data_IF_872082493381
#
_entry.id   IF_872082493381
#
_cell.length_a   1.000
_cell.length_b   1.000
_cell.length_c   1.000
_cell.angle_alpha   90.00
_cell.angle_beta   90.00
_cell.angle_gamma   90.00
#
_symmetry.space_group_name_H-M   'P 1'
#
loop_
_entity.id
_entity.type
_entity.pdbx_description
1 polymer ?
#
# COMPACT_ATOMS: atom_id res chain seq x y z
N UNK A 1 6.23 -8.57 -0.56
CA UNK A 1 5.91 -9.94 -1.74
C UNK A 1 4.35 -9.45 -2.42
N UNK A 2 3.74 -10.43 -3.86
CA UNK A 2 3.35 -10.27 -4.33
C UNK A 2 2.34 -11.54 -4.19
N UNK A 3 0.84 -11.55 -3.60
CA UNK A 3 0.27 -12.80 -2.92
C UNK A 3 -0.78 -13.13 -4.29
N UNK A 4 -0.90 -14.43 -4.87
CA UNK A 4 -2.20 -14.80 -6.27
C UNK A 4 -3.06 -15.41 -5.60
N UNK A 5 -4.05 -14.93 -4.70
CA UNK A 5 -5.38 -16.20 -4.24
C UNK A 5 -5.75 -16.98 -5.48
N UNK A 6 -6.00 -18.48 -5.35
CA UNK A 6 -6.80 -19.34 -5.88
C UNK A 6 -8.11 -19.12 -5.74
N UNK A 7 -8.60 -18.52 -7.08
CA UNK A 7 -10.03 -17.90 -7.28
C UNK A 7 -10.66 -19.20 -7.95
N UNK A 8 -12.06 -19.28 -7.27
CA UNK A 8 -12.81 -20.39 -7.81
C UNK A 8 -14.35 -19.93 -8.45
N UNK A 9 -14.63 -19.73 -9.42
CA UNK A 9 -15.38 -19.47 -10.11
C UNK A 9 -16.78 -20.55 -10.46
N UNK A 10 -18.12 -19.71 -10.79
CA UNK A 10 -19.23 -20.78 -11.18
C UNK A 10 -20.07 -19.45 -11.71
N UNK A 11 -21.27 -19.94 -11.92
CA UNK A 11 -22.70 -19.90 -12.77
C UNK A 11 -23.19 -18.21 -11.62
N UNK A 12 -22.55 -18.56 -10.43
CA UNK A 12 -22.91 -17.41 -9.65
C UNK A 12 -21.65 -16.39 -9.62
N UNK A 13 -20.43 -16.37 -9.75
CA UNK A 13 -19.96 -15.55 -10.00
C UNK A 13 -18.31 -16.45 -8.94
N UNK A 14 -17.63 -16.00 -8.21
CA UNK A 14 -16.45 -16.28 -7.34
C UNK A 14 -16.16 -16.63 -6.06
N UNK A 15 -15.59 -17.21 -5.64
CA UNK A 15 -14.70 -17.52 -4.82
C UNK A 15 -13.50 -17.46 -4.03
N UNK A 16 -12.41 -17.10 -3.35
CA UNK A 16 -11.53 -17.48 -2.97
C UNK A 16 -11.44 -16.84 -1.28
N UNK A 17 -10.52 -17.25 -0.77
CA UNK A 17 -9.85 -17.10 0.48
C UNK A 17 -9.12 -16.15 0.68
N UNK A 18 -9.06 -14.79 1.13
CA UNK A 18 -8.63 -13.39 0.77
C UNK A 18 -7.49 -13.64 1.96
N UNK A 19 -7.54 -14.02 3.06
CA UNK A 19 -6.33 -14.73 4.41
C UNK A 19 -6.65 -15.88 4.85
N UNK A 20 -5.51 -16.67 5.52
CA UNK A 20 -5.47 -17.45 6.01
C UNK A 20 -4.26 -17.37 6.88
N UNK A 21 -4.61 -17.39 8.23
CA UNK A 21 -3.21 -17.20 8.71
C UNK A 21 -2.14 -18.28 8.44
N UNK A 22 -2.73 -19.32 8.98
CA UNK A 22 -2.52 -21.02 8.79
C UNK A 22 -1.21 -20.96 7.19
N UNK A 23 -2.04 -20.64 6.59
CA UNK A 23 -1.39 -20.76 5.03
C UNK A 23 0.12 -19.20 4.93
N UNK A 24 -0.59 -18.61 5.59
CA UNK A 24 1.13 -17.17 5.68
C UNK A 24 1.82 -17.97 6.12
N UNK A 25 1.70 -18.26 7.29
CA UNK A 25 2.93 -18.74 8.26
C UNK A 25 3.66 -19.65 7.79
N UNK A 26 2.75 -20.95 6.75
CA UNK A 26 3.77 -21.71 6.23
C UNK A 26 4.45 -21.08 4.69
N UNK A 27 3.71 -20.31 4.20
CA UNK A 27 4.53 -19.40 3.51
C UNK A 27 5.67 -17.95 4.11
N UNK A 28 6.23 -18.44 5.33
CA UNK A 28 6.92 -17.58 6.00
C UNK A 28 6.41 -16.10 6.05
N UNK A 29 5.31 -15.84 5.90
CA UNK A 29 4.86 -14.51 6.42
C UNK A 29 3.95 -14.43 7.86
N UNK A 30 4.35 -14.37 8.86
CA UNK A 30 4.27 -14.32 10.14
C UNK A 30 3.80 -13.11 10.62
N UNK A 31 2.38 -12.45 10.66
CA UNK A 31 2.11 -11.34 10.93
C UNK A 31 0.35 -11.38 11.39
N UNK A 32 0.47 -10.97 12.88
CA UNK A 32 -0.53 -10.35 13.20
C UNK A 32 -1.43 -9.76 13.37
N UNK A 33 -2.69 -9.57 11.97
CA UNK A 33 -3.20 -8.33 12.01
C UNK A 33 -4.49 -8.35 12.37
N UNK A 34 -4.32 -7.25 13.14
CA UNK A 34 -5.72 -6.52 14.28
C UNK A 34 -6.25 -5.40 14.13
N UNK A 35 -6.01 -4.94 12.91
CA UNK A 35 -6.47 -3.98 12.37
C UNK A 35 -6.97 -3.44 10.59
N UNK A 36 -8.48 -3.31 10.47
CA UNK A 36 -8.69 -3.64 9.02
C UNK A 36 -9.11 -2.30 8.52
N UNK A 37 -8.78 -1.64 7.50
CA UNK A 37 -9.34 -0.75 6.68
C UNK A 37 -9.59 -0.85 5.95
N UNK A 38 -10.53 0.46 5.30
CA UNK A 38 -11.60 0.35 3.98
C UNK A 38 -11.32 1.70 3.16
N UNK A 39 -11.03 2.09 2.37
CA UNK A 39 -11.27 3.30 1.38
C UNK A 39 -11.73 3.61 0.35
N UNK A 40 -12.62 4.24 -0.37
CA UNK A 40 -13.33 4.83 -1.74
C UNK A 40 -12.34 5.84 -2.11
N UNK A 41 -12.11 5.55 -3.46
CA UNK A 41 -11.19 6.96 -4.13
C UNK A 41 -11.79 7.17 -5.33
N UNK A 42 -11.87 8.33 -6.20
CA UNK A 42 -12.32 8.80 -7.41
C UNK A 42 -10.64 8.54 -7.79
N UNK A 43 -10.68 8.58 -9.45
CA UNK A 43 -9.77 8.89 -10.62
C UNK A 43 -8.75 9.66 -10.04
N UNK A 44 -7.49 9.26 -10.12
CA UNK A 44 -6.64 10.22 -9.95
C UNK A 44 -5.64 10.59 -8.78
N UNK A 45 -7.15 9.84 -7.82
CA UNK A 45 -6.33 9.82 -6.51
C UNK A 45 -4.94 9.40 -6.40
N UNK A 46 -4.02 10.27 -5.54
CA UNK A 46 -3.03 9.42 -4.79
C UNK A 46 -2.80 9.65 -3.41
N UNK A 47 -3.17 8.35 -2.68
CA UNK A 47 -2.57 8.60 -1.30
C UNK A 47 -0.96 8.09 -0.87
N UNK A 48 -0.22 8.67 0.10
CA UNK A 48 0.61 8.40 0.05
C UNK A 48 2.05 9.33 -0.12
N UNK A 49 3.35 8.75 0.24
CA UNK A 49 3.57 7.29 0.81
C UNK A 49 3.82 7.85 2.20
N UNK A 50 2.75 7.33 3.05
CA UNK A 50 2.40 6.94 4.35
C UNK A 50 3.57 5.70 4.87
N UNK A 51 4.08 6.32 6.36
CA UNK A 51 4.16 5.14 7.55
C UNK A 51 3.89 5.40 8.81
N UNK A 52 4.39 4.26 9.92
CA UNK A 52 4.43 4.72 10.84
C UNK A 52 5.93 4.43 12.09
N UNK A 53 6.30 5.41 12.61
CA UNK A 53 7.91 5.05 13.07
C UNK A 53 8.13 4.12 14.59
N UNK A 54 9.25 3.74 14.67
CA UNK A 54 8.91 3.16 15.74
C UNK A 54 8.43 1.93 15.83
N UNK A 55 7.67 1.70 17.65
CA UNK A 55 7.20 0.42 17.86
C UNK A 55 5.76 0.57 17.34
N UNK A 56 5.04 1.34 16.74
CA UNK A 56 3.82 1.68 15.82
C UNK A 56 4.11 1.07 14.36
N UNK A 57 5.31 1.33 13.70
CA UNK A 57 5.46 0.84 12.60
C UNK A 57 4.71 -0.36 12.21
N UNK A 58 4.02 -0.48 11.10
CA UNK A 58 2.99 -1.60 10.63
C UNK A 58 3.36 -2.21 9.51
N UNK A 59 3.02 -3.70 9.31
CA UNK A 59 3.33 -4.52 8.26
C UNK A 59 1.38 -4.13 7.35
N UNK A 60 1.13 -4.39 6.47
CA UNK A 60 0.27 -4.46 5.54
C UNK A 60 0.26 -5.86 4.81
N UNK A 61 -1.04 -6.00 4.35
CA UNK A 61 -1.96 -6.67 3.47
C UNK A 61 -2.70 -5.97 2.70
N UNK A 62 -2.55 -5.50 1.29
CA UNK A 62 -3.55 -4.71 0.78
C UNK A 62 -4.06 -5.28 -0.51
N UNK A 63 -5.23 -5.02 -0.75
CA UNK A 63 -5.77 -5.65 -2.06
C UNK A 63 -6.77 -4.25 -2.58
N UNK A 64 -7.65 -4.56 -3.83
CA UNK A 64 -8.59 -3.66 -4.42
C UNK A 64 -9.79 -4.61 -4.29
N UNK A 65 -10.78 -4.27 -3.43
CA UNK A 65 -12.23 -4.55 -4.27
C UNK A 65 -12.80 -4.16 -5.20
N UNK A 66 -12.47 -2.87 -5.33
CA UNK A 66 -13.25 -2.73 -6.72
C UNK A 66 -12.58 -1.37 -7.89
N UNK A 67 -12.16 -1.44 -8.81
CA UNK A 67 -11.55 -1.20 -9.60
C UNK A 67 -10.08 -1.18 -9.91
N UNK A 68 -8.63 -0.19 -10.04
CA UNK A 68 -7.70 -0.90 -10.36
C UNK A 68 -6.95 0.11 -9.74
N UNK A 69 -6.03 -0.03 -8.92
CA UNK A 69 -4.78 1.28 -8.45
C UNK A 69 -3.48 0.79 -8.87
N UNK A 70 -2.47 1.66 -8.95
CA UNK A 70 -0.76 0.99 -8.51
C UNK A 70 -0.93 1.49 -7.29
N UNK A 71 -0.32 0.18 -6.91
CA UNK A 71 0.34 0.09 -5.40
C UNK A 71 1.51 0.25 -5.24
N UNK A 72 2.22 0.87 -4.53
CA UNK A 72 3.70 1.26 -4.56
C UNK A 72 3.71 1.36 -2.58
N UNK A 73 5.21 0.37 -2.71
CA UNK A 73 6.23 0.06 -1.65
C UNK A 73 7.38 0.64 -1.55
N UNK A 74 7.59 1.29 -1.14
CA UNK A 74 9.21 2.19 -0.86
C UNK A 74 9.84 1.75 0.62
N UNK A 75 11.07 1.17 0.40
CA UNK A 75 11.55 0.68 1.18
C UNK A 75 12.77 1.86 2.03
N UNK A 76 12.47 1.92 3.47
CA UNK A 76 12.77 3.00 3.79
C UNK A 76 14.09 2.91 5.19
N UNK A 77 14.30 1.54 4.97
CA UNK A 77 15.18 0.55 6.23
C UNK A 77 16.68 1.34 5.70
N UNK A 78 17.25 2.32 6.99
CA UNK A 78 18.59 2.67 6.11
C UNK A 78 19.83 2.40 6.07
N UNK A 79 19.46 0.69 6.98
CA UNK A 79 20.72 0.11 6.58
C UNK A 79 20.42 -1.45 5.36
N UNK A 80 19.06 -0.63 4.55
CA UNK A 80 19.24 -2.19 4.04
C UNK A 80 19.70 -1.60 2.38
N UNK A 81 20.76 -2.82 1.57
CA UNK A 81 20.58 -2.11 -0.20
C UNK A 81 19.63 -1.32 -0.81
N UNK A 82 18.55 -1.63 -0.74
CA UNK A 82 16.96 -1.17 -1.92
C UNK A 82 16.51 -0.01 -1.01
N UNK A 83 17.06 0.61 0.34
CA UNK A 83 16.98 2.16 0.45
C UNK A 83 16.33 3.20 -0.01
N UNK A 84 15.46 3.73 -0.19
CA UNK A 84 14.88 4.64 -1.76
C UNK A 84 14.31 3.61 -2.53
N UNK A 85 14.20 2.67 -3.33
CA UNK A 85 14.10 1.75 -4.07
C UNK A 85 12.96 1.74 -4.00
N UNK A 86 11.86 1.63 -4.77
CA UNK A 86 10.47 0.90 -4.38
C UNK A 86 10.15 0.01 -5.99
N UNK A 87 8.83 -0.88 -5.11
CA UNK A 87 8.35 -2.04 -6.62
C UNK A 87 6.59 -1.03 -6.39
N UNK A 88 6.33 -0.97 -8.15
CA UNK A 88 4.96 -0.49 -8.04
C UNK A 88 4.27 -1.57 -8.73
N UNK A 89 3.41 -2.05 -8.28
CA UNK A 89 2.36 -2.98 -8.34
C UNK A 89 0.84 -2.62 -8.81
N UNK A 90 0.58 -3.04 -10.05
CA UNK A 90 -1.13 -3.09 -10.05
C UNK A 90 -1.53 -3.85 -9.54
N UNK A 91 -3.31 -3.57 -8.38
CA UNK A 91 -3.79 -4.68 -8.07
C UNK A 91 -5.64 -3.59 -8.76
N UNK A 92 -6.21 -4.96 -8.46
CA UNK A 92 -7.66 -4.55 -8.82
C UNK A 92 -8.41 -5.63 -8.21
N UNK A 93 -9.64 -5.04 -8.67
CA UNK A 93 -10.67 -6.22 -8.24
C UNK A 93 -10.43 -7.62 -9.40
N UNK A 94 -10.06 -7.42 -10.91
CA UNK A 94 -10.05 -8.90 -11.77
C UNK A 94 -9.00 -9.25 -11.48
N UNK A 95 -8.02 -8.97 -10.82
CA UNK A 95 -6.62 -9.63 -10.73
C UNK A 95 -7.06 -10.24 -9.34
N UNK A 96 -7.41 -9.90 -8.30
CA UNK A 96 -7.40 -10.17 -7.11
C UNK A 96 -5.50 -10.46 -6.34
N UNK A 97 -4.91 -9.61 -7.17
CA UNK A 97 -3.93 -9.87 -6.12
C UNK A 97 -4.02 -8.63 -5.28
N UNK A 98 -2.80 -9.35 -3.94
CA UNK A 98 -2.64 -8.37 -2.90
C UNK A 98 -1.22 -8.33 -2.88
N UNK A 99 -0.81 -6.92 -2.07
CA UNK A 99 0.73 -6.71 -1.68
C UNK A 99 0.88 -7.28 -0.41
N UNK A 100 1.74 -7.84 0.08
CA UNK A 100 2.33 -7.58 1.33
C UNK A 100 3.22 -7.10 1.42
N UNK A 101 3.08 -6.19 2.50
CA UNK A 101 4.16 -4.57 2.43
C UNK A 101 4.47 -5.11 4.20
N UNK A 102 6.26 -4.94 4.23
CA UNK A 102 6.73 -5.16 5.42
C UNK A 102 6.87 -4.12 5.95
N UNK A 103 7.29 -3.79 7.57
CA UNK A 103 7.36 -3.07 8.16
C UNK A 103 8.86 -2.04 7.89
N UNK A 104 9.29 -1.31 7.93
CA UNK A 104 10.38 -0.70 7.58
C UNK A 104 9.93 0.17 5.95
N UNK A 105 8.43 -0.36 5.85
CA UNK A 105 8.35 0.35 3.92
C UNK A 105 7.42 1.70 4.52
N UNK A 106 7.84 2.18 3.17
CA UNK A 106 6.51 3.84 3.12
C UNK A 106 5.33 3.21 2.09
N UNK A 107 4.27 3.58 2.27
CA UNK A 107 3.35 2.62 0.84
C UNK A 107 2.56 3.50 0.79
N UNK A 108 1.70 3.70 -0.63
CA UNK A 108 0.89 4.48 -1.49
C UNK A 108 0.18 3.94 -2.34
N UNK A 109 -0.60 4.63 -3.47
CA UNK A 109 -1.14 4.47 -4.59
C UNK A 109 -2.10 5.21 -4.97
N UNK A 110 -2.17 5.12 -5.96
CA UNK A 110 -2.41 5.50 -7.15
C UNK A 110 -3.98 4.96 -7.79
N UNK A 111 -5.21 5.56 -8.21
CA UNK A 111 -6.76 5.09 -8.32
C UNK A 111 -6.53 5.15 -10.45
N UNK A 112 -6.41 4.45 -11.08
CA UNK A 112 -6.59 4.30 -12.22
C UNK A 112 -8.04 4.21 -13.37
N UNK A 113 -8.68 4.01 -12.22
CA UNK A 113 -10.07 3.88 -12.76
C UNK A 113 -11.06 4.94 -12.11
N UNK A 114 -12.40 4.87 -12.72
CA UNK A 114 -13.23 6.12 -12.36
C UNK A 114 -13.62 6.14 -11.05
N UNK A 115 -13.38 4.49 -10.53
CA UNK A 115 -13.54 4.47 -8.70
C UNK A 115 -12.74 3.63 -7.97
N UNK A 116 -12.02 3.66 -7.21
CA UNK A 116 -11.17 2.28 -6.48
C UNK A 116 -11.84 2.43 -5.16
N UNK A 117 -12.36 0.62 -5.04
CA UNK A 117 -12.55 0.38 -3.28
C UNK A 117 -11.13 -0.19 -2.80
N UNK A 118 -10.35 0.40 -1.86
CA UNK A 118 -9.14 -0.36 -1.40
C UNK A 118 -8.94 -0.99 0.08
N UNK A 119 -8.83 -2.16 0.56
CA UNK A 119 -8.89 -2.24 1.68
C UNK A 119 -7.58 -3.22 1.97
N UNK A 120 -7.68 -2.94 3.41
CA UNK A 120 -5.90 -3.18 4.15
C UNK A 120 -5.73 -3.70 5.63
N UNK A 121 -5.02 -4.54 5.70
CA UNK A 121 -5.15 -4.87 6.99
C UNK A 121 -3.78 -4.60 7.77
N UNK A 122 -3.41 -4.01 8.67
CA UNK A 122 -2.74 -3.98 9.61
C UNK A 122 -2.18 -4.81 10.87
N UNK A 123 -0.43 -4.71 10.93
CA UNK A 123 -0.47 -5.87 12.06
C UNK A 123 -0.33 -5.16 13.31
N UNK A 124 -0.52 -3.73 13.20
CA UNK A 124 -0.28 -2.57 14.77
C UNK A 124 -1.26 -1.95 14.42
N UNK A 125 -1.49 -0.90 15.52
CA UNK A 125 -2.94 -0.40 15.74
C UNK A 125 -2.48 1.43 15.10
N UNK A 126 -3.20 1.99 14.15
CA UNK A 126 -2.79 3.45 14.61
C UNK A 126 -2.69 4.53 15.30
N UNK A 127 -1.75 4.99 15.31
CA UNK A 127 -1.07 6.07 16.26
C UNK A 127 -0.70 7.72 15.63
N UNK A 128 -1.36 8.68 15.42
CA UNK A 128 -0.96 9.77 15.50
C UNK A 128 0.22 10.77 15.44
N UNK A 129 0.55 10.09 16.61
CA UNK A 129 2.03 10.57 17.05
C UNK A 129 3.51 9.73 16.35
N UNK A 130 3.06 9.18 15.93
CA UNK A 130 4.35 8.25 15.09
C UNK A 130 3.70 8.33 13.52
N UNK A 131 2.78 8.72 12.85
CA UNK A 131 2.38 9.11 11.85
C UNK A 131 3.98 9.79 10.95
N UNK A 132 4.24 9.23 9.72
CA UNK A 132 5.39 10.31 9.06
C UNK A 132 4.69 9.98 7.24
N UNK A 133 5.09 10.87 6.80
CA UNK A 133 4.83 10.74 5.17
C UNK A 133 6.45 11.08 4.30
N UNK A 134 6.10 10.87 3.15
CA UNK A 134 7.08 11.68 1.94
C UNK A 134 5.94 11.52 0.83
N UNK A 135 6.60 13.07 0.38
CA UNK A 135 5.85 13.65 -1.03
C UNK A 135 5.80 12.45 -2.31
N UNK A 136 4.74 12.17 -2.77
CA UNK A 136 4.81 11.43 -3.62
C UNK A 136 5.34 11.92 -5.27
N UNK A 137 5.55 13.11 -5.17
CA UNK A 137 6.72 13.48 -6.23
C UNK A 137 7.79 13.53 -6.08
N UNK A 138 8.71 13.24 -5.00
CA UNK A 138 9.63 13.39 -4.51
C UNK A 138 10.94 12.88 -5.77
N UNK A 139 11.74 13.65 -6.52
CA UNK A 139 12.35 13.10 -7.35
C UNK A 139 13.39 11.95 -6.97
N UNK A 140 13.59 11.85 -5.85
CA UNK A 140 14.62 10.86 -5.40
C UNK A 140 13.97 9.39 -5.37
N UNK A 141 12.85 9.31 -5.63
CA UNK A 141 12.02 8.12 -5.67
C UNK A 141 12.01 7.90 -7.29
N UNK A 142 11.62 8.61 -7.94
CA UNK A 142 11.21 8.50 -9.79
C UNK A 142 10.18 7.52 -9.88
N UNK A 143 9.07 7.65 -8.56
CA UNK A 143 7.61 7.13 -9.02
C UNK A 143 7.05 7.53 -10.21
N UNK A 144 6.79 6.32 -10.84
CA UNK A 144 5.76 6.92 -12.00
C UNK A 144 4.43 6.60 -11.51
N UNK A 145 3.50 7.19 -11.25
CA UNK A 145 1.99 7.10 -10.73
C UNK A 145 1.21 6.74 -11.57
N UNK A 146 1.59 6.95 -13.02
CA UNK A 146 0.00 6.29 -14.15
C UNK A 146 -0.77 7.51 -13.99
N UNK A 147 -0.44 8.14 -13.30
CA UNK A 147 -1.95 9.67 -12.93
C UNK A 147 -0.88 10.72 -13.88
N UNK A 148 -1.51 11.78 -14.34
CA UNK A 148 -0.56 12.83 -14.88
C UNK A 148 -0.75 14.05 -13.93
N UNK A 149 0.63 14.77 -13.19
CA UNK A 149 0.25 15.82 -12.35
C UNK A 149 -0.89 16.89 -12.21
N UNK A 150 -1.22 17.10 -13.58
CA UNK A 150 -2.19 17.84 -13.64
C UNK A 150 -3.76 17.30 -12.94
N UNK A 151 -3.99 16.03 -13.23
CA UNK A 151 -5.11 14.92 -12.61
C UNK A 151 -4.82 15.18 -11.31
N UNK A 152 -3.77 14.91 -10.51
CA UNK A 152 -3.85 14.06 -9.59
C UNK A 152 -4.26 15.14 -8.41
N UNK A 153 -5.03 13.78 -7.38
CA UNK A 153 -6.16 14.32 -6.38
C UNK A 153 -5.38 14.15 -5.09
N UNK A 154 -5.05 14.90 -4.33
CA UNK A 154 -4.42 15.09 -2.60
C UNK A 154 -4.77 15.69 -2.16
N UNK A 155 -4.75 14.81 -0.58
CA UNK A 155 -5.34 15.51 0.11
C UNK A 155 -4.65 16.35 0.89
N UNK A 156 -4.55 17.67 1.49
CA UNK A 156 -3.89 19.12 1.91
C UNK A 156 -2.64 18.03 2.92
N UNK A 157 -2.93 17.21 3.27
CA UNK A 157 -1.80 16.54 4.44
C UNK A 157 -0.37 16.43 3.39
N UNK A 158 -0.87 15.52 2.25
CA UNK A 158 -0.28 15.01 1.11
C UNK A 158 0.54 16.23 0.48
N UNK A 159 -0.09 16.95 0.52
CA UNK A 159 0.87 18.03 -0.45
C UNK A 159 1.95 18.35 0.37
N UNK A 160 2.26 18.55 1.79
CA UNK A 160 2.57 19.27 2.51
C UNK A 160 3.85 18.63 2.71
N UNK A 161 3.79 17.09 3.04
CA UNK A 161 4.88 15.58 3.68
C UNK A 161 6.24 16.37 2.48
N UNK A 162 7.52 16.22 3.55
CA UNK A 162 8.57 16.43 3.35
C UNK A 162 9.06 15.55 2.31
N UNK A 163 10.08 15.61 1.64
CA UNK A 163 11.33 14.68 0.68
C UNK A 163 11.66 13.96 1.34
N UNK A 164 11.96 12.62 1.03
CA UNK A 164 12.99 11.40 1.68
C UNK A 164 14.16 12.35 2.47
N UNK A 165 14.81 12.69 2.02
CA UNK A 165 16.04 13.30 2.47
C UNK A 165 15.71 14.04 4.14
N UNK A 166 14.20 14.81 3.82
CA UNK A 166 14.16 15.60 5.02
C UNK A 166 13.16 14.73 6.22
N UNK A 167 13.40 13.19 6.12
CA UNK A 167 12.47 12.33 6.84
C UNK A 167 13.44 11.62 7.66
N UNK A 168 12.79 11.39 9.08
CA UNK A 168 13.77 10.38 9.80
C UNK A 168 13.13 8.83 9.22
N UNK A 169 13.96 7.98 8.65
CA UNK A 169 13.49 6.76 8.28
C UNK A 169 13.42 5.51 9.74
N UNK A 170 13.51 4.61 8.79
CA UNK A 170 13.84 3.40 10.10
C UNK A 170 15.06 2.50 9.97
#
# INVERSE_FOLDING_TARGET
>A
VIIEPQVFEDARGYFFESWNKAKMEEAGLNYDFIQDNQSKSCYGTIRGIHFQKGEFSQAKLVRVLQGTVLDVAVDLRKDSKTFGQHVAVELSAENNRQLMIPRGFGHGFSVLTPTAVFAYKCDNVYNKASEAGIRFDDPALGIDWKVKPEEAVLSDKDKILPFLKDVTCF
#
